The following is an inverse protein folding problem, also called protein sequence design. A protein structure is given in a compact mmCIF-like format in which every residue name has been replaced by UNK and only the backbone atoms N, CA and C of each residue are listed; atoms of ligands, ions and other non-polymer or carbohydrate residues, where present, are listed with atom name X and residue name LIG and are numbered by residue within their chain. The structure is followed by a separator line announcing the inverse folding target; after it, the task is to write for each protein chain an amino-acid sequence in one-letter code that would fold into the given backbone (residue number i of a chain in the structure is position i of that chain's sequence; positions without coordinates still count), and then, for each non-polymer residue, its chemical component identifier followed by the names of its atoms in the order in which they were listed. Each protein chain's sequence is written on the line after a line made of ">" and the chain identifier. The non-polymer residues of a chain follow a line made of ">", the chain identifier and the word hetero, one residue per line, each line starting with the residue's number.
data_IF_711464677620
#
_entry.id   IF_711464677620
#
_cell.length_a   1.000
_cell.length_b   1.000
_cell.length_c   1.000
_cell.angle_alpha   90.00
_cell.angle_beta   90.00
_cell.angle_gamma   90.00
#
_symmetry.space_group_name_H-M   'P 1'
#
loop_
_entity.id
_entity.type
_entity.pdbx_description
1 polymer ?
#
# COMPACT_ATOMS: atom_id res chain seq x y z
N UNK A 1 15.58 -13.33 -13.27
CA UNK A 1 15.54 -13.10 -11.97
C UNK A 1 15.75 -11.62 -11.46
N UNK A 2 15.35 -10.95 -12.84
CA UNK A 2 15.43 -9.33 -12.94
C UNK A 2 14.34 -8.86 -12.37
N UNK A 3 13.27 -9.14 -11.36
CA UNK A 3 12.56 -8.95 -10.46
C UNK A 3 13.06 -7.85 -8.90
N UNK A 4 14.43 -8.02 -8.88
CA UNK A 4 15.13 -7.81 -7.93
C UNK A 4 15.60 -6.64 -8.12
N UNK A 5 15.10 -5.56 -7.92
CA UNK A 5 15.80 -3.98 -8.36
C UNK A 5 16.04 -4.01 -7.00
N UNK A 6 17.55 -2.82 -6.41
CA UNK A 6 17.18 -2.17 -5.10
C UNK A 6 16.17 -2.03 -4.01
N UNK A 7 16.62 -2.50 -3.24
CA UNK A 7 15.77 -2.11 -1.83
C UNK A 7 14.66 -1.25 -1.65
N UNK A 8 15.10 0.18 -2.07
CA UNK A 8 14.41 0.98 -2.37
C UNK A 8 13.03 1.18 -3.38
N UNK A 9 13.50 0.65 -4.34
CA UNK A 9 12.94 0.41 -5.68
C UNK A 9 11.85 -0.45 -5.22
N UNK A 10 12.21 -1.39 -4.68
CA UNK A 10 10.76 -2.41 -4.05
C UNK A 10 10.34 -1.69 -3.25
N UNK A 11 10.63 -0.97 -2.15
CA UNK A 11 9.94 -0.35 -1.69
C UNK A 11 9.06 0.71 -1.89
N UNK A 12 9.25 1.75 -2.78
CA UNK A 12 8.46 1.99 -3.76
C UNK A 12 7.04 1.92 -4.57
N UNK A 13 8.21 -0.03 -5.22
CA UNK A 13 6.69 -0.56 -5.83
C UNK A 13 5.66 -1.16 -4.68
N UNK A 14 6.03 -1.49 -3.71
CA UNK A 14 5.43 -1.71 -2.59
C UNK A 14 4.03 -0.54 -2.30
N UNK A 15 4.80 0.65 -2.31
CA UNK A 15 3.64 1.93 -2.03
C UNK A 15 2.86 2.37 -3.33
N UNK A 16 3.52 2.02 -4.42
CA UNK A 16 2.74 2.10 -5.57
C UNK A 16 1.73 0.96 -5.38
N UNK A 17 1.83 -0.11 -5.51
CA UNK A 17 0.89 -1.39 -5.08
C UNK A 17 -0.06 -1.10 -4.41
N UNK A 18 0.31 -0.78 -3.16
CA UNK A 18 -0.66 -0.18 -2.42
C UNK A 18 -1.60 1.03 -2.76
N UNK A 19 -1.39 1.89 -2.82
CA UNK A 19 -1.96 2.92 -4.08
C UNK A 19 -3.56 2.47 -4.73
N UNK A 20 -2.69 1.63 -5.46
CA UNK A 20 -3.25 0.97 -6.65
C UNK A 20 -4.23 0.16 -5.98
N UNK A 21 -4.09 -0.77 -4.97
CA UNK A 21 -4.96 -1.55 -4.18
C UNK A 21 -6.16 -1.19 -3.32
N UNK A 22 -6.00 0.73 -3.00
CA UNK A 22 -6.92 1.28 -2.58
C UNK A 22 -8.23 1.91 -3.58
N UNK A 23 -7.02 2.46 -4.63
CA UNK A 23 -8.28 2.91 -5.80
C UNK A 23 -9.09 1.65 -6.24
N UNK A 24 -8.32 0.07 -6.47
CA UNK A 24 -9.38 -0.94 -6.86
C UNK A 24 -10.38 -0.98 -5.98
N UNK A 25 -10.00 -1.65 -4.48
CA UNK A 25 -11.30 -1.58 -3.67
C UNK A 25 -12.34 -0.06 -3.84
N UNK A 26 -11.52 0.95 -3.55
CA UNK A 26 -13.33 2.09 -4.07
C UNK A 26 -13.96 1.71 -5.26
N UNK A 27 -13.05 1.56 -5.92
CA UNK A 27 -13.88 1.27 -7.53
C UNK A 27 -14.42 -0.15 -7.35
N UNK A 28 -14.12 -1.32 -6.81
CA UNK A 28 -15.17 -2.31 -6.56
C UNK A 28 -16.27 -1.92 -5.34
N UNK A 29 -16.38 -1.47 -4.73
CA UNK A 29 -17.47 -0.70 -3.78
C UNK A 29 -18.43 0.02 -5.01
N UNK A 30 -18.43 0.84 -5.63
CA UNK A 30 -19.64 0.87 -6.48
C UNK A 30 -19.73 -0.26 -8.01
N UNK A 31 -18.91 -0.82 -8.09
CA UNK A 31 -18.87 -2.27 -9.10
C UNK A 31 -19.95 -3.22 -8.03
N UNK A 32 -19.67 -3.40 -7.02
CA UNK A 32 -20.62 -4.09 -6.53
C UNK A 32 -21.14 -3.96 -5.45
N UNK A 33 -21.80 -2.40 -5.81
CA UNK A 33 -23.30 -1.82 -4.57
C UNK A 33 -22.68 -1.87 -3.22
N UNK A 34 -21.63 -2.52 -2.78
CA UNK A 34 -21.33 -2.67 -1.30
C UNK A 34 -20.75 -1.88 -0.07
N UNK A 35 -21.43 -0.90 0.09
CA UNK A 35 -20.39 -0.05 0.69
C UNK A 35 -19.75 -0.21 1.51
N UNK A 36 -19.78 -1.73 2.89
CA UNK A 36 -18.75 -1.89 3.35
C UNK A 36 -17.50 -2.21 3.04
N UNK A 37 -17.06 -2.37 1.55
CA UNK A 37 -15.66 -2.33 1.28
C UNK A 37 -14.91 -1.17 1.50
N UNK A 38 -15.48 -0.24 1.59
CA UNK A 38 -14.82 1.58 1.84
C UNK A 38 -14.07 1.25 3.10
N UNK A 39 -14.52 0.50 4.77
CA UNK A 39 -13.86 0.72 4.98
C UNK A 39 -12.81 -0.22 5.18
N UNK A 40 -12.72 -1.18 4.10
CA UNK A 40 -11.61 -2.11 3.93
C UNK A 40 -10.67 -1.14 3.26
N UNK A 41 -11.01 -0.98 1.92
CA UNK A 41 -9.98 0.52 1.86
C UNK A 41 -9.53 1.56 3.07
N UNK A 42 -10.12 2.06 3.17
CA UNK A 42 -9.47 2.94 4.54
C UNK A 42 -8.64 2.30 5.52
N UNK A 43 -9.09 1.28 5.99
CA UNK A 43 -8.09 0.63 7.20
C UNK A 43 -6.98 0.15 6.17
N UNK A 44 -7.33 -0.25 4.59
CA UNK A 44 -5.88 -1.12 4.09
C UNK A 44 -4.89 0.59 4.22
N UNK A 45 -5.71 1.84 3.95
CA UNK A 45 -4.91 3.01 3.30
C UNK A 45 -3.61 3.40 4.77
N UNK A 46 -4.61 3.39 6.17
CA UNK A 46 -3.96 3.72 7.56
C UNK A 46 -2.96 2.39 7.50
N UNK A 47 -2.91 1.36 7.44
CA UNK A 47 -2.31 0.33 7.38
C UNK A 47 -0.89 0.48 6.56
N UNK A 48 -0.94 0.84 5.02
CA UNK A 48 -0.19 1.10 4.32
C UNK A 48 1.10 2.50 4.82
N UNK A 49 -0.12 3.34 5.25
CA UNK A 49 0.78 4.39 5.67
C UNK A 49 1.80 4.35 7.37
N UNK A 50 0.41 3.63 7.60
CA UNK A 50 2.20 3.15 9.13
C UNK A 50 2.82 1.88 8.78
N UNK A 51 2.85 0.99 7.82
CA UNK A 51 3.75 0.04 7.54
C UNK A 51 5.31 0.75 6.88
N UNK A 52 5.08 2.18 5.70
CA UNK A 52 5.76 2.77 4.97
C UNK A 52 6.49 4.06 6.01
N UNK A 53 6.01 4.47 6.88
CA UNK A 53 6.64 5.53 7.99
C UNK A 53 7.49 3.97 8.61
N UNK A 54 6.86 3.12 9.34
CA UNK A 54 7.63 2.20 10.36
C UNK A 54 9.24 1.53 9.79
N UNK A 55 8.94 1.49 8.14
CA UNK A 55 10.35 1.19 7.25
C UNK A 55 10.93 2.44 6.81
N UNK A 56 10.51 3.19 6.72
CA UNK A 56 11.04 4.65 6.64
C UNK A 56 12.02 4.92 8.23
N UNK A 57 11.36 4.79 8.89
CA UNK A 57 12.29 5.05 10.40
C UNK A 57 13.51 3.85 11.02
N UNK A 58 12.80 2.97 10.09
CA UNK A 58 14.12 1.89 10.20
C UNK A 58 15.24 1.53 9.48
N UNK A 59 14.67 2.13 8.54
CA UNK A 59 16.25 2.66 6.97
C UNK A 59 16.62 3.53 7.30
N UNK A 60 16.20 4.59 8.70
CA UNK A 60 16.83 5.59 8.59
C UNK A 60 17.72 5.35 10.09
N UNK A 61 17.20 4.80 10.72
CA UNK A 61 18.32 4.11 11.67
C UNK A 61 19.18 3.19 11.88
N UNK A 62 19.03 2.17 11.26
CA UNK A 62 19.74 0.70 11.11
C UNK A 62 20.38 0.26 9.67
N UNK A 63 20.36 1.30 8.21
CA UNK A 63 20.83 0.86 7.03
C UNK A 63 21.74 2.06 6.56
#
# INVERSE_FOLDING_TARGET
>A
MSWRGPVGTRFVAVQLAGSVGIVAMAAMTFAFDQPSSVDLAVTFGVLSVTASLLYAVFAERWV
#
